data_IF_264865925803
#
_entry.id   IF_264865925803
#
_cell.length_a   1.000
_cell.length_b   1.000
_cell.length_c   1.000
_cell.angle_alpha   90.00
_cell.angle_beta   90.00
_cell.angle_gamma   90.00
#
_symmetry.space_group_name_H-M   'P 1'
#
loop_
_entity.id
_entity.type
_entity.pdbx_description
1 polymer ?
#
# COMPACT_ATOMS: atom_id res chain seq x y z
N UNK A 1 17.38 27.67 34.48
CA UNK A 1 16.15 26.38 34.06
C UNK A 1 15.62 27.21 33.54
N UNK A 2 15.31 28.15 32.56
CA UNK A 2 14.26 28.27 31.50
C UNK A 2 14.68 28.24 30.59
N UNK A 3 16.14 28.47 30.24
CA UNK A 3 16.81 28.31 28.49
C UNK A 3 17.39 26.69 28.25
N UNK A 4 17.16 25.75 29.37
CA UNK A 4 17.71 24.79 29.09
C UNK A 4 15.73 23.99 28.77
N UNK A 5 14.80 24.69 29.65
CA UNK A 5 13.70 23.78 29.05
C UNK A 5 12.88 24.32 28.21
N UNK A 6 13.51 25.18 27.14
CA UNK A 6 13.14 25.51 26.34
C UNK A 6 13.76 25.14 24.88
N UNK A 7 15.15 25.13 25.07
CA UNK A 7 16.06 24.15 24.24
C UNK A 7 15.50 22.34 24.11
N UNK A 8 15.48 22.09 25.07
CA UNK A 8 14.42 20.74 25.24
C UNK A 8 13.31 20.39 24.59
N UNK A 9 12.32 21.49 24.48
CA UNK A 9 11.09 21.54 24.11
C UNK A 9 10.94 21.82 22.41
N UNK A 10 12.06 22.89 21.71
CA UNK A 10 12.25 23.09 20.44
C UNK A 10 13.04 21.63 19.96
N UNK A 11 13.93 20.96 20.63
CA UNK A 11 14.52 19.75 20.27
C UNK A 11 13.40 18.34 19.85
N UNK A 12 12.29 18.11 20.91
CA UNK A 12 11.19 17.68 21.03
C UNK A 12 10.19 18.17 20.05
N UNK A 13 10.12 18.95 19.76
CA UNK A 13 9.33 20.08 18.54
C UNK A 13 9.39 19.11 17.01
N UNK A 14 11.14 19.67 17.11
CA UNK A 14 12.05 19.41 15.89
C UNK A 14 12.14 17.83 15.45
N UNK A 15 11.92 16.97 16.63
CA UNK A 15 11.77 15.62 15.88
C UNK A 15 10.40 14.90 15.59
N UNK A 16 9.34 15.25 16.68
CA UNK A 16 8.07 14.46 16.49
C UNK A 16 7.21 15.18 15.35
N UNK A 17 7.57 16.09 14.30
CA UNK A 17 7.31 16.79 13.52
C UNK A 17 7.34 15.72 12.51
N UNK A 18 9.06 15.51 12.05
CA UNK A 18 9.54 14.55 10.56
C UNK A 18 8.46 13.22 10.94
N UNK A 19 8.43 12.84 12.07
CA UNK A 19 8.09 11.31 12.35
C UNK A 19 6.39 11.46 12.71
N UNK A 20 6.09 12.23 12.63
CA UNK A 20 4.43 12.53 11.97
C UNK A 20 4.28 12.28 10.53
N UNK A 21 5.22 13.43 9.97
CA UNK A 21 4.74 13.49 8.44
C UNK A 21 5.24 11.88 8.02
N UNK A 22 6.41 10.90 8.45
CA UNK A 22 6.80 10.11 7.75
C UNK A 22 5.39 8.81 8.04
N UNK A 23 5.20 8.94 9.09
CA UNK A 23 3.93 8.01 9.68
C UNK A 23 2.87 8.38 8.73
N UNK A 24 2.50 9.27 8.53
CA UNK A 24 1.37 9.95 7.52
C UNK A 24 1.14 9.73 5.93
N UNK A 25 2.97 9.54 5.81
CA UNK A 25 3.36 9.79 4.33
C UNK A 25 3.06 7.74 4.38
N UNK A 26 3.37 7.00 5.13
CA UNK A 26 3.40 5.49 5.31
C UNK A 26 1.94 5.19 5.27
N UNK A 27 0.64 5.82 6.08
CA UNK A 27 -0.38 5.41 6.18
C UNK A 27 -1.49 5.90 4.77
N UNK A 28 -0.81 7.27 3.95
CA UNK A 28 -1.41 7.40 2.78
C UNK A 28 -1.45 6.42 1.45
N UNK A 29 0.16 6.07 1.42
CA UNK A 29 0.57 5.33 0.34
C UNK A 29 -0.08 4.25 0.81
N UNK A 30 -0.43 3.36 2.18
CA UNK A 30 -0.55 2.32 2.48
C UNK A 30 -2.26 1.94 1.79
N UNK A 31 -2.96 3.11 2.55
CA UNK A 31 -4.55 3.04 2.21
C UNK A 31 -4.35 3.29 0.74
N UNK A 32 -3.55 4.51 -0.25
CA UNK A 32 -3.25 4.33 -1.54
C UNK A 32 -3.16 3.16 -2.68
N UNK A 33 -2.62 2.18 -2.44
CA UNK A 33 -2.41 0.87 -2.70
C UNK A 33 -3.70 0.12 -2.10
N UNK A 34 -4.34 0.28 -1.44
CA UNK A 34 -5.45 -0.56 -0.71
C UNK A 34 -6.73 -0.05 -1.57
N UNK A 35 -6.81 0.81 -2.05
CA UNK A 35 -7.60 1.94 -2.65
C UNK A 35 -7.63 1.10 -4.68
N UNK A 36 -6.73 1.34 -4.70
CA UNK A 36 -6.13 0.55 -6.37
C UNK A 36 -6.27 -1.19 -6.34
N UNK A 37 -6.16 -1.24 -5.13
CA UNK A 37 -6.57 -3.00 -5.26
C UNK A 37 -7.77 -3.57 -5.36
N UNK A 38 -8.48 -2.10 -4.10
CA UNK A 38 -10.27 -2.92 -4.31
C UNK A 38 -10.58 -2.27 -5.55
N UNK A 39 -10.24 -1.28 -6.44
CA UNK A 39 -10.87 -1.31 -7.41
C UNK A 39 -10.63 -2.26 -8.52
N UNK A 40 -9.22 -2.46 -8.27
CA UNK A 40 -8.86 -3.79 -9.26
C UNK A 40 -9.79 -5.07 -9.30
N UNK A 41 -10.15 -5.41 -8.03
CA UNK A 41 -10.96 -6.85 -7.58
C UNK A 41 -12.23 -6.50 -8.35
N UNK A 42 -12.97 -4.69 -7.95
CA UNK A 42 -14.03 -4.28 -8.14
C UNK A 42 -14.33 -4.49 -9.99
N UNK A 43 -13.24 -4.47 -10.64
CA UNK A 43 -13.34 -4.18 -11.94
C UNK A 43 -13.45 -5.35 -12.17
N UNK A 44 -12.56 -6.51 -12.03
CA UNK A 44 -12.42 -8.21 -12.49
C UNK A 44 -13.61 -8.65 -12.21
N UNK A 45 -14.54 -8.77 -10.68
CA UNK A 45 -16.03 -8.68 -10.47
C UNK A 45 -17.02 -8.37 -11.71
N UNK A 46 -16.81 -7.24 -11.73
CA UNK A 46 -17.50 -6.39 -12.46
C UNK A 46 -17.58 -7.30 -14.21
N UNK A 47 -16.56 -7.29 -14.20
CA UNK A 47 -15.89 -8.02 -15.70
C UNK A 47 -16.73 -9.54 -15.81
N UNK A 48 -16.47 -10.43 -14.70
CA UNK A 48 -16.75 -11.60 -14.50
C UNK A 48 -18.39 -11.96 -14.28
N UNK A 49 -19.10 -10.65 -13.80
CA UNK A 49 -20.52 -11.26 -13.79
C UNK A 49 -20.85 -10.73 -14.72
N UNK A 50 -20.25 -9.91 -15.47
CA UNK A 50 -21.11 -9.04 -16.72
C UNK A 50 -20.70 -10.62 -17.76
N UNK A 51 -20.15 -11.14 -17.82
CA UNK A 51 -19.54 -12.33 -18.50
C UNK A 51 -20.67 -13.70 -18.64
N UNK A 52 -20.70 -13.32 -16.94
CA UNK A 52 -21.99 -14.60 -16.42
C UNK A 52 -23.11 -14.59 -16.84
N UNK A 53 -23.31 -13.19 -16.11
CA UNK A 53 -25.27 -12.93 -16.03
C UNK A 53 -25.91 -12.23 -17.67
N UNK A 54 -24.89 -11.43 -18.60
CA UNK A 54 -25.40 -11.09 -19.81
C UNK A 54 -26.54 -12.14 -20.84
N UNK A 55 -27.53 -11.54 -20.75
CA UNK A 55 -28.07 -12.43 -21.68
C UNK A 55 -28.33 -12.52 -22.99
N UNK A 56 -27.37 -13.47 -23.38
CA UNK A 56 -26.71 -12.84 -25.12
C UNK A 56 -28.15 -13.56 -26.21
N UNK A 57 -27.99 -12.95 -27.28
CA UNK A 57 -29.22 -13.58 -28.75
C UNK A 57 -28.66 -14.67 -29.08
N UNK A 58 -27.58 -14.84 -28.72
CA UNK A 58 -26.75 -16.17 -29.67
C UNK A 58 -26.09 -16.76 -28.49
N UNK A 59 -25.82 -18.08 -28.48
CA UNK A 59 -25.21 -19.35 -27.95
C UNK A 59 -24.55 -19.07 -27.36
N UNK A 60 -23.31 -18.32 -26.43
CA UNK A 60 -22.17 -18.45 -25.98
C UNK A 60 -21.64 -19.79 -26.37
N UNK A 61 -20.22 -20.18 -26.34
CA UNK A 61 -19.69 -21.30 -26.31
C UNK A 61 -19.70 -22.09 -24.48
N UNK A 62 -19.85 -23.43 -24.71
CA UNK A 62 -20.21 -24.14 -23.51
C UNK A 62 -19.37 -23.84 -22.08
N UNK A 63 -17.98 -24.08 -22.54
CA UNK A 63 -16.62 -23.79 -21.82
C UNK A 63 -16.72 -22.11 -21.55
N UNK A 64 -17.49 -21.02 -22.27
CA UNK A 64 -16.90 -19.44 -21.75
C UNK A 64 -17.29 -19.09 -20.81
N UNK A 65 -17.81 -19.62 -19.88
CA UNK A 65 -18.04 -19.09 -18.21
C UNK A 65 -16.71 -19.39 -17.54
N UNK A 66 -16.25 -20.43 -18.05
CA UNK A 66 -15.18 -21.71 -17.21
C UNK A 66 -13.78 -20.77 -17.77
N UNK A 67 -13.94 -20.56 -19.15
CA UNK A 67 -12.83 -19.79 -19.59
C UNK A 67 -12.49 -18.37 -18.93
N UNK A 68 -13.60 -17.61 -18.69
CA UNK A 68 -13.54 -16.31 -18.36
C UNK A 68 -13.18 -16.30 -16.64
N UNK A 69 -14.22 -17.48 -16.07
CA UNK A 69 -13.24 -17.71 -14.71
C UNK A 69 -12.09 -18.19 -14.34
N UNK A 70 -11.63 -18.92 -15.42
CA UNK A 70 -9.78 -19.28 -15.22
C UNK A 70 -9.38 -18.04 -15.49
N UNK A 71 -9.39 -17.27 -16.16
CA UNK A 71 -8.70 -15.67 -17.19
C UNK A 71 -8.71 -14.85 -15.87
N UNK A 72 -9.75 -14.91 -14.75
CA UNK A 72 -9.52 -14.05 -13.63
C UNK A 72 -8.86 -14.31 -12.75
N UNK A 73 -8.95 -15.62 -12.41
CA UNK A 73 -8.37 -16.09 -11.20
C UNK A 73 -6.91 -15.98 -11.54
N UNK A 74 -6.48 -16.28 -12.71
CA UNK A 74 -5.12 -16.29 -13.52
C UNK A 74 -4.77 -15.11 -13.16
N UNK A 75 -5.66 -14.06 -13.70
CA UNK A 75 -5.04 -12.25 -13.44
C UNK A 75 -4.90 -12.41 -11.88
N UNK A 76 -5.54 -12.85 -11.02
CA UNK A 76 -5.49 -12.58 -9.61
C UNK A 76 -4.35 -13.34 -9.04
N UNK A 77 -3.69 -14.34 -9.49
CA UNK A 77 -2.81 -15.46 -9.36
C UNK A 77 -1.54 -14.47 -9.71
N UNK A 78 -1.46 -13.87 -10.95
CA UNK A 78 -0.30 -13.57 -11.24
C UNK A 78 -0.10 -11.78 -10.78
N UNK A 79 -1.00 -11.09 -10.84
CA UNK A 79 -0.86 -10.13 -10.06
C UNK A 79 -0.44 -10.30 -8.76
N UNK A 80 -0.57 -10.98 -7.87
CA UNK A 80 -0.06 -11.75 -6.67
C UNK A 80 1.08 -11.60 -6.58
N UNK A 81 1.32 -12.55 -8.03
CA UNK A 81 2.94 -13.03 -7.86
C UNK A 81 3.24 -12.32 -8.13
N UNK A 82 3.34 -11.33 -8.57
CA UNK A 82 4.07 -9.75 -9.46
C UNK A 82 4.47 -9.25 -7.90
N UNK A 83 3.30 -8.96 -7.21
CA UNK A 83 3.33 -8.11 -5.73
C UNK A 83 4.42 -8.53 -4.83
N UNK A 84 4.22 -9.99 -4.82
CA UNK A 84 4.95 -10.83 -3.54
C UNK A 84 6.67 -11.27 -4.18
N UNK A 85 6.80 -11.25 -5.62
CA UNK A 85 8.18 -11.70 -5.95
C UNK A 85 9.19 -10.48 -5.73
N UNK A 86 10.42 -11.06 -4.62
CA UNK A 86 11.65 -10.92 -4.43
C UNK A 86 12.53 -10.05 -5.20
N UNK A 87 12.67 -10.80 -6.22
CA UNK A 87 13.38 -10.47 -7.69
C UNK A 87 12.89 -10.22 -9.10
N UNK A 88 13.95 -8.91 -9.55
CA UNK A 88 13.34 -8.17 -10.65
C UNK A 88 12.91 -9.58 -12.13
N UNK A 89 13.61 -10.53 -11.69
CA UNK A 89 13.53 -12.03 -12.48
C UNK A 89 11.86 -12.59 -12.47
N UNK A 90 11.73 -12.64 -11.50
CA UNK A 90 10.52 -13.22 -11.11
C UNK A 90 9.47 -12.11 -11.49
N UNK A 91 9.63 -10.90 -11.28
CA UNK A 91 8.55 -9.98 -11.35
C UNK A 91 8.38 -9.54 -12.88
N UNK A 92 9.42 -9.75 -13.75
CA UNK A 92 9.13 -9.29 -15.47
C UNK A 92 8.19 -11.09 -15.56
N UNK A 93 8.81 -12.08 -15.21
CA UNK A 93 7.93 -13.10 -15.46
C UNK A 93 6.28 -13.04 -15.17
N UNK A 94 6.10 -12.51 -14.19
CA UNK A 94 4.55 -12.44 -13.46
C UNK A 94 3.88 -11.15 -14.06
N UNK A 95 4.78 -10.35 -14.85
CA UNK A 95 4.06 -9.15 -15.40
C UNK A 95 3.50 -9.36 -16.75
N UNK A 96 4.95 -10.21 -17.65
CA UNK A 96 4.29 -10.89 -18.96
C UNK A 96 3.12 -11.73 -18.55
N UNK A 97 2.68 -12.55 -18.18
CA UNK A 97 1.96 -13.46 -17.72
C UNK A 97 0.45 -12.41 -17.44
N UNK A 98 0.80 -11.55 -16.62
CA UNK A 98 -0.88 -10.54 -16.51
C UNK A 98 -0.78 -9.95 -17.51
N UNK A 99 0.48 -9.48 -18.79
CA UNK A 99 -0.03 -8.72 -19.62
C UNK A 99 -1.19 -10.47 -20.80
N UNK A 100 -0.40 -11.19 -21.16
CA UNK A 100 -1.02 -12.46 -21.59
C UNK A 100 -2.19 -12.65 -21.19
N UNK A 101 -2.38 -12.60 -19.69
CA UNK A 101 -3.87 -12.86 -19.48
C UNK A 101 -4.79 -11.46 -19.74
N UNK A 102 -4.44 -10.55 -19.67
CA UNK A 102 -5.46 -9.59 -20.08
C UNK A 102 -5.38 -9.41 -21.31
N UNK A 103 -4.48 -10.17 -22.28
CA UNK A 103 -5.23 -10.24 -23.62
C UNK A 103 -6.24 -11.35 -23.70
N UNK A 104 -6.07 -12.60 -23.32
CA UNK A 104 -7.25 -13.76 -23.46
C UNK A 104 -8.38 -12.69 -22.19
N UNK A 105 -8.07 -12.00 -21.84
CA UNK A 105 -9.72 -11.29 -21.44
C UNK A 105 -10.12 -10.54 -22.07
N UNK A 106 -8.96 -9.80 -23.28
CA UNK A 106 -9.96 -9.05 -23.99
C UNK A 106 -10.36 -9.53 -25.19
N UNK A 107 -9.89 -10.99 -25.74
CA UNK A 107 -10.40 -11.94 -26.84
C UNK A 107 -11.76 -12.57 -26.35
N UNK A 108 -12.38 -12.91 -24.81
CA UNK A 108 -13.38 -13.08 -24.60
C UNK A 108 -14.31 -12.44 -24.69
N UNK A 109 -14.00 -10.81 -24.01
CA UNK A 109 -15.22 -9.76 -24.49
C UNK A 109 -14.98 -9.53 -25.93
N UNK A 110 -14.75 -10.14 -27.02
CA UNK A 110 -14.91 -10.35 -28.20
C UNK A 110 -15.74 -10.83 -28.88
N UNK A 111 -15.82 -12.55 -28.03
CA UNK A 111 -16.62 -13.67 -28.53
C UNK A 111 -18.27 -12.94 -27.95
N UNK A 112 -17.57 -12.19 -26.93
CA UNK A 112 -19.28 -11.60 -26.60
C UNK A 112 -19.62 -10.64 -27.32
N UNK A 113 -19.25 -9.33 -28.18
CA UNK A 113 -19.13 -8.96 -29.41
C UNK A 113 -19.70 -9.15 -30.28
N UNK A 114 -19.43 -10.68 -30.56
CA UNK A 114 -19.70 -11.43 -31.93
C UNK A 114 -21.20 -11.76 -31.69
N UNK A 115 -21.36 -12.55 -30.70
CA UNK A 115 -22.64 -13.23 -29.75
C UNK A 115 -24.07 -11.96 -29.64
N UNK A 116 -23.69 -10.46 -30.75
CA UNK A 116 -24.59 -9.22 -30.95
C UNK A 116 -25.05 -8.39 -29.75
N UNK A 117 -24.16 -8.74 -28.64
CA UNK A 117 -24.17 -8.01 -27.42
C UNK A 117 -25.03 -6.42 -27.66
N UNK A 118 -25.58 -5.52 -27.39
CA UNK A 118 -25.40 -4.29 -27.78
C UNK A 118 -24.53 -3.29 -27.70
N UNK A 119 -24.13 -2.30 -28.53
CA UNK A 119 -23.08 -1.72 -28.40
C UNK A 119 -22.63 -0.73 -26.57
N UNK A 120 -23.89 -0.22 -26.10
CA UNK A 120 -23.82 0.54 -24.92
C UNK A 120 -22.67 -0.53 -23.86
N UNK A 121 -23.73 -2.13 -23.95
CA UNK A 121 -22.60 -3.08 -22.88
C UNK A 121 -20.85 -3.55 -23.31
N UNK A 122 -21.05 -3.62 -25.38
CA UNK A 122 -19.86 -3.63 -25.53
C UNK A 122 -18.68 -2.23 -24.92
N UNK A 123 -19.36 -1.19 -24.85
CA UNK A 123 -18.24 -0.30 -24.48
C UNK A 123 -18.25 -0.28 -23.01
N UNK A 124 -19.00 -1.01 -22.14
CA UNK A 124 -18.83 -1.04 -20.43
C UNK A 124 -17.72 -2.56 -20.22
N UNK A 125 -17.70 -3.35 -21.24
CA UNK A 125 -16.81 -4.04 -21.19
C UNK A 125 -15.36 -4.31 -21.65
N UNK A 126 -15.52 -3.09 -22.20
CA UNK A 126 -14.12 -2.02 -22.60
C UNK A 126 -13.47 -1.23 -21.30
N UNK A 127 -14.64 -0.35 -21.10
CA UNK A 127 -14.20 0.04 -19.63
C UNK A 127 -13.47 -0.28 -18.56
N UNK A 128 -14.34 -1.71 -18.31
CA UNK A 128 -13.92 -2.77 -17.22
C UNK A 128 -12.61 -3.28 -17.62
N UNK A 129 -11.96 -3.68 -18.23
CA UNK A 129 -10.99 -3.78 -18.85
C UNK A 129 -9.58 -2.45 -18.70
N UNK A 130 -10.57 -1.88 -18.92
CA UNK A 130 -9.17 0.01 -18.69
C UNK A 130 -9.51 -0.12 -17.85
N UNK A 131 -10.31 -0.41 -16.74
CA UNK A 131 -10.29 -0.09 -15.21
C UNK A 131 -9.32 -1.21 -14.67
N UNK A 132 -9.35 -2.13 -15.32
CA UNK A 132 -8.58 -3.28 -14.69
C UNK A 132 -7.01 -2.76 -14.83
N UNK A 133 -6.92 -2.62 -16.15
CA UNK A 133 -5.42 -2.16 -16.59
C UNK A 133 -5.14 -1.34 -16.14
N UNK A 134 -5.47 0.25 -15.79
CA UNK A 134 -5.24 1.32 -14.90
C UNK A 134 -5.01 1.08 -13.59
N UNK A 135 -5.87 0.29 -12.72
CA UNK A 135 -5.69 -0.30 -11.04
C UNK A 135 -4.47 -0.72 -11.49
N UNK A 136 -4.46 -1.89 -12.08
CA UNK A 136 -2.99 -2.27 -12.13
C UNK A 136 -1.78 -1.70 -12.49
N UNK A 137 -1.32 -1.09 -13.20
CA UNK A 137 -0.70 -0.05 -13.54
C UNK A 137 0.27 0.71 -12.71
N UNK A 138 -1.32 1.37 -11.96
CA UNK A 138 -1.08 2.83 -11.05
C UNK A 138 -0.48 1.73 -10.06
N UNK A 139 -0.94 0.55 -9.43
CA UNK A 139 -0.70 -0.08 -8.36
C UNK A 139 1.09 -0.50 -8.54
N UNK A 140 1.36 -1.02 -9.99
CA UNK A 140 2.81 -1.01 -10.04
C UNK A 140 3.50 0.03 -9.93
N UNK A 141 3.55 0.86 -10.08
CA UNK A 141 3.77 1.77 -9.80
C UNK A 141 4.18 2.64 -8.04
N UNK A 142 3.34 2.42 -7.42
CA UNK A 142 3.23 1.88 -5.98
C UNK A 142 4.29 0.98 -5.57
N UNK A 143 4.09 -0.08 -6.04
CA UNK A 143 4.95 -1.45 -5.75
C UNK A 143 6.57 -1.30 -5.89
N UNK A 144 6.76 -0.48 -7.65
CA UNK A 144 8.10 -0.64 -7.85
C UNK A 144 8.59 1.05 -7.42
N UNK A 145 8.01 1.77 -6.76
CA UNK A 145 8.42 2.98 -6.66
C UNK A 145 8.33 3.13 -4.58
N UNK A 146 9.68 1.97 -4.06
CA UNK A 146 9.82 2.14 -3.14
C UNK A 146 9.67 3.15 -2.17
N UNK A 147 9.06 3.46 -1.08
CA UNK A 147 9.81 4.69 -0.47
C UNK A 147 10.83 4.79 0.01
N UNK A 148 11.24 6.31 -0.62
CA UNK A 148 12.83 6.20 -0.18
C UNK A 148 13.25 6.15 0.77
N UNK A 149 14.71 5.38 1.16
CA UNK A 149 15.01 4.75 2.05
C UNK A 149 15.38 6.56 3.14
N UNK A 150 15.74 7.13 2.46
CA UNK A 150 15.89 8.67 3.58
C UNK A 150 14.77 8.78 4.79
N UNK A 151 13.30 8.73 4.62
CA UNK A 151 12.51 8.93 5.04
C UNK A 151 12.91 7.93 6.66
N UNK A 152 12.76 6.34 6.07
CA UNK A 152 13.45 5.22 7.34
C UNK A 152 14.63 5.09 7.66
N UNK A 153 15.59 5.92 7.26
CA UNK A 153 16.77 6.57 7.69
C UNK A 153 17.39 7.57 8.56
N UNK A 154 16.16 8.57 8.25
CA UNK A 154 15.97 9.71 9.00
C UNK A 154 15.18 9.40 10.36
N UNK A 155 14.11 8.55 10.41
CA UNK A 155 13.41 8.22 11.56
C UNK A 155 14.04 7.32 12.39
N UNK A 156 15.26 6.67 11.99
CA UNK A 156 16.46 5.57 12.80
C UNK A 156 17.06 6.32 13.02
N UNK A 157 17.57 7.68 13.02
CA UNK A 157 18.31 8.53 13.33
C UNK A 157 17.84 9.42 14.52
N UNK A 158 16.75 9.97 14.16
CA UNK A 158 15.87 10.44 15.23
C UNK A 158 15.83 9.53 16.51
N UNK A 159 15.37 8.17 16.51
CA UNK A 159 14.81 7.92 17.62
C UNK A 159 16.61 7.57 18.40
N UNK A 160 17.68 6.85 17.73
CA UNK A 160 18.80 7.02 18.57
C UNK A 160 19.36 8.43 18.82
N UNK A 161 18.86 9.68 18.56
CA UNK A 161 19.69 10.86 18.54
C UNK A 161 18.88 11.42 19.85
N UNK A 162 17.45 11.22 19.96
CA UNK A 162 16.63 11.66 20.81
C UNK A 162 17.07 11.22 22.57
N UNK A 163 17.13 9.55 22.97
CA UNK A 163 17.55 9.33 24.24
C UNK A 163 18.85 10.11 24.65
N UNK A 164 19.72 10.16 23.81
CA UNK A 164 21.29 10.82 23.83
C UNK A 164 21.12 12.31 24.17
N UNK A 165 19.92 13.06 23.13
CA UNK A 165 19.93 15.16 24.16
C UNK A 165 19.08 15.07 24.82
N UNK A 166 18.64 13.78 25.44
CA UNK A 166 17.65 13.97 26.45
C UNK A 166 18.16 13.39 27.64
N UNK A 167 19.36 12.66 28.23
CA UNK A 167 19.70 11.97 29.00
C UNK A 167 20.50 13.26 29.79
N UNK A 168 21.28 14.03 29.45
CA UNK A 168 21.67 15.76 30.48
C UNK A 168 20.59 15.90 31.19
N UNK A 169 19.21 16.22 30.81
CA UNK A 169 18.02 17.12 30.90
C UNK A 169 17.65 15.99 32.17
N UNK A 170 17.36 14.66 31.52
CA UNK A 170 16.84 13.43 32.60
C UNK A 170 18.02 13.35 34.15
N UNK A 171 19.73 13.73 33.81
CA UNK A 171 20.07 13.51 35.05
C UNK A 171 20.31 15.08 35.81
N UNK A 172 20.04 16.05 35.45
CA UNK A 172 19.97 17.34 35.72
C UNK A 172 18.58 17.20 36.91
N UNK A 173 17.37 16.65 36.31
CA UNK A 173 16.03 16.36 36.45
C UNK A 173 15.94 15.59 37.98
N UNK A 174 17.07 14.38 37.70
CA UNK A 174 16.81 13.42 39.64
C UNK A 174 18.27 14.32 40.39
N UNK A 175 18.63 14.98 40.07
CA UNK A 175 19.55 15.87 40.60
C UNK A 175 18.48 17.15 41.62
N UNK A 176 17.64 17.16 41.03
CA UNK A 176 17.17 19.05 41.31
C UNK A 176 15.60 18.31 42.06
N UNK A 177 15.14 16.93 41.98
CA UNK A 177 14.22 16.63 42.25
C UNK A 177 13.63 15.87 43.61
N UNK A 178 12.60 16.59 44.66
CA UNK A 178 13.01 15.71 45.51
C UNK A 178 12.79 14.39 45.45
N UNK A 179 12.31 13.49 44.82
CA UNK A 179 12.15 12.32 44.44
C UNK A 179 12.58 12.05 43.18
N UNK A 180 13.94 11.23 43.40
CA UNK A 180 14.71 10.75 42.27
C UNK A 180 13.84 9.77 41.38
N UNK A 181 13.15 9.03 41.45
CA UNK A 181 11.93 8.43 41.17
C UNK A 181 11.40 8.89 40.18
N UNK A 182 10.60 10.31 39.78
CA UNK A 182 10.47 10.86 39.01
C UNK A 182 11.04 10.88 38.17
N UNK A 183 12.19 11.04 37.94
CA UNK A 183 13.17 11.11 36.84
C UNK A 183 13.63 9.49 36.03
N UNK A 184 13.80 8.39 36.73
CA UNK A 184 13.35 7.35 35.88
C UNK A 184 12.18 6.72 35.12
N UNK A 185 10.96 7.53 36.07
CA UNK A 185 9.89 7.25 35.57
C UNK A 185 9.67 8.36 34.01
N UNK A 186 10.34 9.27 34.28
CA UNK A 186 9.92 10.30 32.38
C UNK A 186 10.92 10.13 31.76
N UNK A 187 12.11 9.37 32.41
CA UNK A 187 12.98 8.65 31.09
C UNK A 187 12.42 7.55 30.90
N UNK A 188 11.71 6.79 31.55
CA UNK A 188 11.34 5.24 30.87
C UNK A 188 10.06 5.81 29.86
N UNK A 189 9.42 6.68 30.69
CA UNK A 189 8.19 6.96 30.02
C UNK A 189 7.74 7.79 28.42
N UNK A 190 8.79 8.75 28.62
CA UNK A 190 8.99 9.68 26.97
C UNK A 190 9.75 9.05 25.93
N UNK A 191 10.65 7.39 26.00
CA UNK A 191 10.48 6.57 24.53
C UNK A 191 9.57 5.95 24.17
N UNK A 192 8.56 6.03 25.18
CA UNK A 192 7.71 4.94 24.77
C UNK A 192 6.47 5.20 23.67
N UNK A 193 6.30 6.64 23.28
CA UNK A 193 5.82 6.83 22.04
C UNK A 193 6.08 7.12 20.87
N UNK A 194 7.78 7.19 21.15
CA UNK A 194 8.71 7.05 19.72
C UNK A 194 8.35 5.45 19.39
N UNK A 195 8.81 4.55 20.35
CA UNK A 195 8.83 3.08 20.00
C UNK A 195 7.40 2.76 19.51
N UNK A 196 5.93 3.64 19.66
CA UNK A 196 4.53 2.83 19.30
C UNK A 196 4.76 3.53 17.81
N UNK A 197 5.11 4.56 17.55
CA UNK A 197 4.76 5.43 16.48
C UNK A 197 5.84 4.52 15.42
N UNK A 198 7.31 3.49 15.76
CA UNK A 198 7.73 2.93 15.36
C UNK A 198 7.51 1.70 15.10
N UNK A 199 7.01 1.06 15.72
CA UNK A 199 5.89 -0.30 15.66
C UNK A 199 4.88 0.23 14.46
N UNK A 200 4.27 1.02 14.52
CA UNK A 200 2.86 1.36 13.88
C UNK A 200 3.65 1.84 12.44
N UNK A 201 5.27 2.54 11.78
CA UNK A 201 5.61 2.47 10.28
C UNK A 201 6.02 1.16 9.88
N UNK A 202 6.36 0.22 11.08
CA UNK A 202 6.67 -1.23 10.78
C UNK A 202 6.08 -1.90 10.23
N UNK A 203 4.51 -2.06 10.64
CA UNK A 203 3.37 -2.48 10.29
C UNK A 203 2.49 -1.98 8.67
N UNK A 204 3.51 -0.61 8.58
CA UNK A 204 2.73 0.32 7.57
C UNK A 204 3.19 -0.29 6.24
N UNK A 205 4.71 -0.83 6.10
CA UNK A 205 5.39 -0.98 5.28
C UNK A 205 5.29 -2.36 4.70
#
# INVERSE_FOLDING_TARGET
MPFQRFITTIFVNILIFPLSFAVNAAYVRREGALALFANFKANCLSLYLTHRCWHLEEEVPADFIDCSRKAVMNLFSEVRGYLTAQTEMEKVVHLRKVYDTLSEVTLLNDIMRICNIPPPLSARLISDVNGIINSFETLRIFSDYRTPSSIRAFINFCIILVPVLLAPFFADLAKTADHPSIAWVAAFLLPMPFLLLTCVQRDLE
#
